data_IF_133928264903
#
_entry.id   IF_133928264903
#
_cell.length_a   1.000
_cell.length_b   1.000
_cell.length_c   1.000
_cell.angle_alpha   90.00
_cell.angle_beta   90.00
_cell.angle_gamma   90.00
#
_symmetry.space_group_name_H-M   'P 1'
#
loop_
_entity.id
_entity.type
_entity.pdbx_description
1 polymer ?
#
# COMPACT_ATOMS: atom_id res chain seq x y z
N UNK A 1 -18.77 16.68 -11.46
CA UNK A 1 -19.05 15.79 -10.70
C UNK A 1 -19.05 16.78 -9.16
N UNK A 2 -19.87 16.71 -7.96
CA UNK A 2 -19.45 16.77 -7.00
C UNK A 2 -18.58 15.97 -6.39
N UNK A 3 -17.04 16.14 -5.97
CA UNK A 3 -16.65 15.21 -4.73
C UNK A 3 -17.17 15.45 -3.07
N UNK A 4 -17.46 13.98 -3.03
CA UNK A 4 -18.34 14.34 -1.33
C UNK A 4 -16.89 14.68 -0.72
N UNK A 5 -17.24 15.93 0.18
CA UNK A 5 -16.39 16.16 1.25
C UNK A 5 -16.61 15.39 2.49
N UNK A 6 -16.17 14.17 2.24
CA UNK A 6 -15.50 13.32 3.87
C UNK A 6 -14.93 14.15 4.93
N UNK A 7 -15.56 14.28 5.80
CA UNK A 7 -14.73 15.13 6.67
C UNK A 7 -13.18 14.50 6.53
N UNK A 8 -12.32 15.30 7.32
CA UNK A 8 -10.74 14.85 7.74
C UNK A 8 -10.46 13.67 8.39
N UNK A 9 -10.31 12.51 7.88
CA UNK A 9 -9.96 11.64 9.35
C UNK A 9 -9.00 12.06 10.16
N UNK A 10 -8.96 11.47 11.02
CA UNK A 10 -7.74 11.62 12.00
C UNK A 10 -6.85 10.24 12.25
N UNK A 11 -5.60 10.41 12.10
CA UNK A 11 -4.25 9.31 12.05
C UNK A 11 -4.76 8.36 13.27
N UNK A 12 -5.17 8.40 13.75
CA UNK A 12 -5.50 7.47 15.16
C UNK A 12 -6.88 6.83 14.79
N UNK A 13 -7.49 7.38 13.81
CA UNK A 13 -9.03 7.03 13.75
C UNK A 13 -8.34 6.03 12.68
N UNK A 14 -7.96 6.43 11.34
CA UNK A 14 -7.70 6.06 10.24
C UNK A 14 -6.66 4.40 10.58
N UNK A 15 -6.07 4.55 11.29
CA UNK A 15 -5.41 3.26 11.85
C UNK A 15 -5.85 2.01 12.82
N UNK A 16 -6.99 2.79 13.70
CA UNK A 16 -8.10 2.20 14.09
C UNK A 16 -8.85 1.52 13.06
N UNK A 17 -9.13 1.94 12.17
CA UNK A 17 -10.55 1.71 10.93
C UNK A 17 -9.28 0.41 10.03
N UNK A 18 -8.64 0.64 10.61
CA UNK A 18 -7.48 -0.17 9.04
C UNK A 18 -7.17 -1.18 9.84
N UNK A 19 -7.04 -1.46 11.34
CA UNK A 19 -6.85 -2.50 11.89
C UNK A 19 -7.41 -2.86 11.98
N UNK A 20 -8.84 -2.91 12.33
CA UNK A 20 -10.41 -3.78 12.39
C UNK A 20 -10.88 -4.17 10.89
N UNK A 21 -10.27 -3.56 10.26
CA UNK A 21 -11.15 -3.94 8.58
C UNK A 21 -10.56 -5.45 8.07
N UNK A 22 -11.32 -6.26 7.84
CA UNK A 22 -10.81 -7.49 7.81
C UNK A 22 -11.03 -8.07 6.50
N UNK A 23 -11.62 -7.52 5.54
CA UNK A 23 -11.80 -7.48 3.88
C UNK A 23 -11.39 -6.23 3.21
N UNK A 24 -11.45 -4.96 3.87
CA UNK A 24 -10.76 -3.59 3.00
C UNK A 24 -9.72 -3.15 3.53
N UNK A 25 -9.02 -2.69 2.61
CA UNK A 25 -7.46 -1.45 3.36
C UNK A 25 -8.09 -0.42 3.01
N UNK A 26 -7.04 0.70 3.59
CA UNK A 26 -7.29 1.57 3.49
C UNK A 26 -5.79 2.80 3.50
N UNK A 27 -5.70 3.48 2.17
CA UNK A 27 -4.93 4.08 2.14
C UNK A 27 -5.08 5.82 2.92
N UNK A 28 -4.45 6.29 3.69
CA UNK A 28 -4.14 7.91 4.31
C UNK A 28 -3.43 8.82 3.94
N UNK A 29 -4.21 9.51 3.13
CA UNK A 29 -3.24 11.10 2.48
C UNK A 29 -3.72 12.18 3.03
N UNK A 30 -3.12 12.61 4.46
CA UNK A 30 -3.33 14.01 4.68
C UNK A 30 -4.68 14.41 5.29
N UNK A 31 -5.60 13.24 5.81
CA UNK A 31 -6.77 13.53 6.25
C UNK A 31 -7.69 12.89 5.21
N UNK A 32 -7.11 12.77 3.93
CA UNK A 32 -8.11 12.13 3.00
C UNK A 32 -7.84 10.44 3.04
N UNK A 33 -8.80 9.87 3.37
CA UNK A 33 -9.14 8.49 3.47
C UNK A 33 -9.19 7.78 2.28
N UNK A 34 -8.96 6.89 1.42
CA UNK A 34 -9.02 5.84 -0.09
C UNK A 34 -8.89 4.44 0.79
N UNK A 35 -9.88 4.12 0.22
CA UNK A 35 -10.36 2.61 0.31
C UNK A 35 -10.01 1.54 -1.32
N UNK A 36 -8.70 1.21 -0.68
CA UNK A 36 -8.29 -0.07 -1.98
C UNK A 36 -9.32 -0.69 -2.89
N UNK A 37 -9.25 -0.58 -3.89
CA UNK A 37 -10.37 -1.37 -5.01
C UNK A 37 -9.59 -2.72 -5.07
N UNK A 38 -10.38 -3.51 -4.63
CA UNK A 38 -9.68 -4.84 -4.95
C UNK A 38 -8.85 -4.82 -6.65
N UNK A 39 -8.09 -6.15 -6.83
CA UNK A 39 -7.72 -5.87 -7.93
C UNK A 39 -8.12 -6.77 -8.85
N UNK A 40 -8.00 -5.96 -10.80
CA UNK A 40 -8.85 -6.88 -12.15
C UNK A 40 -7.50 -8.07 -12.60
N UNK A 41 -7.94 -9.00 -13.38
CA UNK A 41 -7.18 -9.72 -13.71
C UNK A 41 -5.65 -9.08 -14.33
N UNK A 42 -6.06 -7.98 -15.28
CA UNK A 42 -4.90 -7.06 -15.69
C UNK A 42 -4.09 -6.53 -14.79
N UNK A 43 -4.78 -6.15 -13.64
CA UNK A 43 -3.61 -5.55 -12.63
C UNK A 43 -3.14 -6.88 -12.00
N UNK A 44 -3.27 -7.77 -11.78
CA UNK A 44 -3.01 -8.62 -11.36
C UNK A 44 -1.57 -9.67 -12.16
N UNK A 45 -1.87 -9.51 -13.04
CA UNK A 45 -1.22 -9.92 -13.91
C UNK A 45 0.52 -9.02 -14.03
N UNK A 46 -0.14 -7.92 -14.53
CA UNK A 46 0.68 -6.69 -14.48
C UNK A 46 1.63 -6.60 -13.35
N UNK A 47 1.31 -6.72 -12.25
CA UNK A 47 1.87 -6.80 -10.58
C UNK A 47 2.70 -7.92 -10.71
N UNK A 48 2.22 -9.33 -10.74
CA UNK A 48 2.90 -10.36 -10.82
C UNK A 48 4.31 -10.60 -11.72
N UNK A 49 3.93 -10.27 -12.77
CA UNK A 49 4.86 -10.08 -13.86
C UNK A 49 6.35 -9.39 -13.45
N UNK A 50 5.69 -8.36 -13.15
CA UNK A 50 7.04 -7.17 -12.42
C UNK A 50 7.41 -7.32 -11.47
N UNK A 51 6.37 -7.97 -9.86
CA UNK A 51 7.39 -8.45 -8.85
C UNK A 51 8.42 -9.54 -9.16
N UNK A 52 7.87 -10.55 -10.28
CA UNK A 52 8.43 -11.77 -10.56
C UNK A 52 10.08 -11.52 -10.68
N UNK A 53 9.89 -10.45 -12.23
CA UNK A 53 11.44 -9.71 -12.65
C UNK A 53 12.05 -9.12 -11.58
N UNK A 54 11.62 -8.20 -10.84
CA UNK A 54 11.79 -7.03 -9.93
C UNK A 54 12.63 -8.14 -8.76
N UNK A 55 12.01 -9.11 -8.71
CA UNK A 55 12.39 -10.28 -7.06
C UNK A 55 13.92 -11.36 -8.17
N UNK A 56 13.91 -11.97 -9.45
CA UNK A 56 14.63 -12.49 -9.72
C UNK A 56 16.06 -11.47 -10.08
N UNK A 57 16.06 -10.06 -10.12
CA UNK A 57 16.93 -9.25 -10.01
C UNK A 57 17.79 -8.80 -9.32
N UNK A 58 17.34 -8.65 -8.34
CA UNK A 58 17.34 -8.11 -6.86
C UNK A 58 17.63 -9.72 -5.88
N UNK A 59 17.76 -10.98 -6.14
CA UNK A 59 18.14 -12.20 -5.55
C UNK A 59 19.70 -12.04 -5.45
N UNK A 60 19.82 -12.40 -4.23
CA UNK A 60 21.56 -12.57 -3.68
C UNK A 60 21.88 -10.95 -3.24
N UNK A 61 21.08 -10.02 -3.01
CA UNK A 61 20.98 -8.31 -3.21
C UNK A 61 20.84 -8.68 -1.75
N UNK A 62 21.08 -7.29 -0.97
CA UNK A 62 20.46 -6.94 0.30
C UNK A 62 19.16 -6.33 0.18
N UNK A 63 18.53 -6.38 -1.16
CA UNK A 63 17.34 -6.10 -1.18
C UNK A 63 15.88 -7.02 -0.96
N UNK A 64 14.64 -6.93 -0.37
CA UNK A 64 13.64 -7.32 -0.40
C UNK A 64 12.49 -6.20 -1.45
N UNK A 65 11.76 -7.53 -1.84
CA UNK A 65 10.42 -7.06 -2.47
C UNK A 65 8.90 -7.40 -1.75
N UNK A 66 8.12 -6.39 -1.67
CA UNK A 66 6.75 -6.64 -1.09
C UNK A 66 6.01 -6.42 -2.36
N UNK A 67 5.06 -7.26 -2.12
CA UNK A 67 3.11 -7.01 -3.35
C UNK A 67 2.83 -5.92 -2.62
N UNK A 68 1.32 -5.67 -2.71
CA UNK A 68 0.42 -5.05 -2.05
C UNK A 68 0.08 -5.49 -0.97
N UNK A 69 0.56 -6.29 -0.39
CA UNK A 69 -0.09 -6.47 1.46
C UNK A 69 0.56 -5.53 2.30
N UNK A 70 1.67 -4.91 1.68
CA UNK A 70 3.03 -4.05 2.66
C UNK A 70 2.43 -2.95 2.73
N UNK A 71 1.77 -2.42 3.97
CA UNK A 71 1.58 -1.21 4.10
C UNK A 71 3.04 0.00 4.48
N UNK A 72 3.00 1.30 3.83
CA UNK A 72 4.12 1.92 4.11
C UNK A 72 3.54 3.33 4.56
N UNK A 73 4.10 3.39 5.46
CA UNK A 73 4.52 4.48 6.53
C UNK A 73 5.38 5.84 5.45
N UNK A 74 4.83 6.90 4.87
CA UNK A 74 5.78 7.62 4.14
C UNK A 74 6.13 9.02 4.48
N UNK A 75 5.36 9.01 5.57
CA UNK A 75 5.41 9.88 6.64
C UNK A 75 4.69 10.41 8.20
N UNK A 76 4.32 10.83 8.84
CA UNK A 76 3.24 10.94 9.84
C UNK A 76 2.01 11.26 9.32
N UNK A 77 1.52 11.58 8.11
CA UNK A 77 0.44 11.95 7.96
C UNK A 77 0.14 11.18 6.65
N UNK A 78 0.93 10.31 6.19
CA UNK A 78 1.03 9.20 4.71
C UNK A 78 1.03 7.56 5.01
N UNK A 79 0.16 7.30 4.44
CA UNK A 79 0.04 5.89 4.78
C UNK A 79 -0.12 4.80 3.37
N UNK A 80 0.12 3.98 2.73
CA UNK A 80 -0.18 3.79 1.74
C UNK A 80 0.24 2.23 1.24
N UNK A 81 -0.48 1.79 -0.02
CA UNK A 81 -0.52 -0.06 0.23
C UNK A 81 0.20 0.15 -1.19
N UNK A 82 1.36 0.44 -1.54
CA UNK A 82 1.50 0.49 -3.15
C UNK A 82 1.66 -1.46 -3.77
N UNK A 83 1.46 -1.16 -4.83
CA UNK A 83 1.55 -2.94 -6.06
C UNK A 83 2.82 -3.43 -5.27
N UNK A 84 3.58 -3.00 -5.65
CA UNK A 84 5.02 -3.45 -5.57
C UNK A 84 6.04 -2.31 -4.41
N UNK A 85 7.11 -2.98 -3.37
CA UNK A 85 7.45 -2.06 -2.73
C UNK A 85 8.90 -2.62 -3.11
N UNK A 86 10.55 -2.01 -2.96
CA UNK A 86 12.11 -2.49 -2.75
C UNK A 86 12.41 -2.31 -1.22
N UNK A 87 12.52 -2.48 -0.80
CA UNK A 87 13.76 -2.01 0.19
C UNK A 87 15.21 -2.71 0.24
N UNK A 88 16.37 -2.18 0.50
CA UNK A 88 17.37 -2.55 0.23
C UNK A 88 17.52 -2.58 1.94
N UNK A 89 17.51 -1.52 2.61
CA UNK A 89 17.51 -1.22 4.45
C UNK A 89 17.52 -2.75 4.67
N UNK A 90 18.54 -3.41 6.03
CA UNK A 90 19.02 -4.49 6.80
C UNK A 90 17.88 -4.67 8.12
N UNK A 91 16.93 -3.57 8.28
CA UNK A 91 15.84 -3.21 9.25
C UNK A 91 14.32 -3.86 8.79
N UNK A 92 14.48 -3.79 7.46
CA UNK A 92 12.92 -4.32 7.03
C UNK A 92 13.39 -5.82 6.89
#
# INVERSE_FOLDING_TARGET
MAQREYPNITIHDYLALDQNSLEARYEYLEGELRMLAGGSPDHSLITTNVTSLLHSILRGGPCLVYNVDMKLQLSESRYVYPDITITCDLRD
#
